data_IF_028988559436
#
_entry.id   IF_028988559436
#
_cell.length_a   1.000
_cell.length_b   1.000
_cell.length_c   1.000
_cell.angle_alpha   90.00
_cell.angle_beta   90.00
_cell.angle_gamma   90.00
#
_symmetry.space_group_name_H-M   'P 1'
#
loop_
_entity.id
_entity.type
_entity.pdbx_description
1 polymer ?
#
# COMPACT_ATOMS: atom_id res chain seq x y z
N UNK A 1 -2.93 12.95 -13.97
CA UNK A 1 -3.28 11.39 -13.65
C UNK A 1 -1.90 11.26 -13.81
N UNK A 2 -1.10 11.18 -15.14
CA UNK A 2 0.12 11.07 -14.68
C UNK A 2 1.37 10.87 -13.75
N UNK A 3 1.45 12.24 -12.97
CA UNK A 3 2.14 12.76 -11.86
C UNK A 3 1.61 12.35 -10.44
N UNK A 4 0.48 11.61 -10.47
CA UNK A 4 0.16 11.01 -9.36
C UNK A 4 0.68 9.95 -9.31
N UNK A 5 0.65 9.25 -10.44
CA UNK A 5 0.77 7.88 -10.67
C UNK A 5 2.38 7.64 -10.49
N UNK A 6 3.21 8.62 -11.24
CA UNK A 6 4.80 9.06 -11.09
C UNK A 6 4.94 9.04 -9.31
N UNK A 7 4.56 9.83 -8.20
CA UNK A 7 4.41 9.90 -7.21
C UNK A 7 4.26 8.76 -6.21
N UNK A 8 2.94 8.24 -6.85
CA UNK A 8 2.70 6.62 -5.92
C UNK A 8 3.76 5.63 -5.92
N UNK A 9 3.86 5.18 -7.40
CA UNK A 9 4.39 3.84 -7.99
C UNK A 9 5.25 4.13 -8.84
N UNK A 10 6.03 5.26 -9.03
CA UNK A 10 7.90 5.43 -9.75
C UNK A 10 7.88 6.44 -10.96
N UNK A 11 8.84 6.84 -10.84
CA UNK A 11 8.56 7.74 -12.16
C UNK A 11 8.91 6.89 -13.11
N UNK A 12 9.16 5.72 -13.63
CA UNK A 12 9.45 5.12 -15.09
C UNK A 12 7.96 4.23 -15.06
N UNK A 13 7.48 4.01 -16.21
CA UNK A 13 6.36 2.74 -16.51
C UNK A 13 6.90 1.56 -16.49
N UNK A 14 8.08 0.92 -16.30
CA UNK A 14 8.57 -0.34 -16.20
C UNK A 14 8.85 -0.38 -14.46
N UNK A 15 9.59 0.91 -13.55
CA UNK A 15 9.00 0.68 -12.50
C UNK A 15 7.85 0.46 -11.92
N UNK A 16 6.91 1.06 -12.12
CA UNK A 16 6.02 1.33 -11.88
C UNK A 16 4.91 -0.30 -12.06
N UNK A 17 5.02 -0.92 -13.24
CA UNK A 17 4.99 -2.37 -13.56
C UNK A 17 5.03 -2.91 -12.45
N UNK A 18 6.23 -2.84 -12.45
CA UNK A 18 7.16 -3.82 -11.01
C UNK A 18 6.68 -3.93 -9.85
N UNK A 19 6.92 -2.27 -9.48
CA UNK A 19 6.01 -2.21 -8.09
C UNK A 19 4.16 -2.82 -7.82
N UNK A 20 3.86 -2.75 -9.21
CA UNK A 20 2.50 -3.02 -9.26
C UNK A 20 1.97 -4.28 -9.15
N UNK A 21 2.86 -5.03 -9.64
CA UNK A 21 2.86 -6.59 -9.83
C UNK A 21 3.62 -7.32 -8.72
N UNK A 22 4.34 -6.38 -7.39
CA UNK A 22 4.78 -7.38 -6.68
C UNK A 22 3.95 -7.31 -5.40
N UNK A 23 3.17 -5.46 -5.70
CA UNK A 23 1.57 -5.31 -4.65
C UNK A 23 0.91 -6.39 -4.65
N UNK A 24 0.08 -6.43 -6.33
CA UNK A 24 -0.75 -7.69 -6.45
C UNK A 24 -0.52 -8.76 -6.15
N UNK A 25 0.89 -9.28 -6.14
CA UNK A 25 1.21 -10.25 -5.95
C UNK A 25 0.67 -10.88 -4.15
N UNK A 26 1.32 -9.66 -3.93
CA UNK A 26 1.51 -9.62 -1.81
C UNK A 26 -0.07 -9.55 -1.59
N UNK A 27 -0.94 -8.84 -2.27
CA UNK A 27 -2.47 -8.73 -2.12
C UNK A 27 -3.29 -10.13 -2.31
N UNK A 28 -2.39 -10.82 -3.34
CA UNK A 28 -3.24 -11.98 -3.72
C UNK A 28 -3.06 -13.26 -2.94
N UNK A 29 -1.67 -13.23 -2.17
CA UNK A 29 -0.75 -14.03 -1.28
C UNK A 29 -2.21 -13.65 0.25
N UNK A 30 -1.86 -12.40 0.72
CA UNK A 30 -2.78 -11.80 1.89
C UNK A 30 -4.12 -12.03 1.84
N UNK A 31 -5.03 -12.05 0.72
CA UNK A 31 -6.21 -13.00 0.45
C UNK A 31 -6.45 -14.18 0.62
N UNK A 32 -5.52 -15.01 0.04
CA UNK A 32 -5.50 -16.41 0.46
C UNK A 32 -5.52 -16.62 1.60
N UNK A 33 -4.77 -16.24 2.33
CA UNK A 33 -4.39 -16.11 3.94
C UNK A 33 -5.46 -15.85 4.79
N UNK A 34 -6.32 -14.81 4.50
CA UNK A 34 -7.02 -14.15 4.50
C UNK A 34 -8.79 -15.47 4.54
N UNK A 35 -8.62 -16.12 3.78
CA UNK A 35 -9.35 -17.21 3.39
C UNK A 35 -9.23 -18.34 4.26
N UNK A 36 -7.90 -18.89 4.27
CA UNK A 36 -7.52 -19.67 5.90
C UNK A 36 -8.47 -19.45 6.98
N UNK A 37 -7.90 -18.10 7.17
CA UNK A 37 -8.07 -17.93 8.74
C UNK A 37 -9.49 -17.55 9.05
N UNK A 38 -10.16 -17.31 8.40
CA UNK A 38 -11.84 -17.51 7.81
C UNK A 38 -12.34 -18.31 8.96
N UNK A 39 -11.81 -20.21 8.26
CA UNK A 39 -11.91 -21.23 9.60
C UNK A 39 -11.31 -21.14 11.09
N UNK A 40 -10.14 -20.24 11.24
CA UNK A 40 -9.69 -20.43 12.38
C UNK A 40 -9.75 -19.44 13.32
N UNK A 41 -9.89 -18.17 12.72
CA UNK A 41 -10.09 -17.04 13.23
C UNK A 41 -10.83 -15.80 12.56
N UNK A 42 -11.88 -16.14 12.34
CA UNK A 42 -12.85 -14.65 11.49
C UNK A 42 -12.30 -12.90 11.59
N UNK A 43 -12.00 -12.96 13.23
CA UNK A 43 -11.53 -11.75 13.58
C UNK A 43 -10.45 -11.23 12.76
N UNK A 44 -9.18 -11.98 13.27
CA UNK A 44 -7.84 -11.81 12.20
C UNK A 44 -7.90 -11.90 11.00
N UNK A 45 -9.10 -12.31 10.57
CA UNK A 45 -8.89 -12.83 8.93
C UNK A 45 -9.44 -11.11 8.34
N UNK A 46 -10.62 -10.45 9.09
CA UNK A 46 -11.08 -9.17 9.19
C UNK A 46 -10.04 -8.26 9.14
N UNK A 47 -9.45 -8.11 10.24
CA UNK A 47 -7.90 -7.69 10.29
C UNK A 47 -7.19 -7.41 8.91
N UNK A 48 -7.22 -8.62 8.63
CA UNK A 48 -6.12 -8.64 6.93
C UNK A 48 -6.66 -7.80 5.83
N UNK A 49 -8.03 -7.41 5.84
CA UNK A 49 -7.93 -6.45 5.28
C UNK A 49 -7.51 -5.04 5.06
N UNK A 50 -7.27 -4.85 6.45
CA UNK A 50 -6.56 -3.72 6.65
C UNK A 50 -5.30 -3.23 6.78
N UNK A 51 -4.62 -4.43 6.56
CA UNK A 51 -2.73 -4.45 6.64
C UNK A 51 -2.91 -4.42 4.83
N UNK A 52 -4.04 -5.16 4.45
CA UNK A 52 -4.12 -4.92 2.45
C UNK A 52 -3.94 -3.35 2.26
N UNK A 53 -4.90 -2.72 3.26
CA UNK A 53 -5.37 -1.16 2.84
C UNK A 53 -3.88 -0.87 2.44
N UNK A 54 -3.40 -0.79 4.23
CA UNK A 54 -1.95 -0.22 4.88
C UNK A 54 -0.77 -0.38 3.40
N UNK A 55 -0.63 -1.62 3.16
CA UNK A 55 0.30 -2.11 2.19
C UNK A 55 -0.04 -1.17 0.81
N UNK A 56 -1.27 -1.19 0.57
CA UNK A 56 -1.71 -0.21 -0.45
C UNK A 56 -1.53 1.22 -0.06
N UNK A 57 -1.62 1.81 0.86
CA UNK A 57 -1.49 3.15 1.29
C UNK A 57 0.14 3.78 1.72
N UNK A 58 1.02 2.51 1.85
CA UNK A 58 2.26 2.96 2.00
C UNK A 58 2.99 3.98 1.34
N UNK A 59 2.37 4.11 -0.05
CA UNK A 59 3.58 4.89 -0.78
C UNK A 59 3.01 5.90 -1.04
N UNK A 60 1.87 6.41 -0.38
CA UNK A 60 1.52 7.93 0.09
C UNK A 60 2.33 8.18 1.74
N UNK A 61 1.90 7.55 2.76
CA UNK A 61 2.80 7.66 3.36
C UNK A 61 4.53 8.18 3.51
N UNK A 62 4.90 7.25 2.63
CA UNK A 62 6.13 7.35 2.09
C UNK A 62 6.77 8.94 1.00
N UNK A 63 5.38 9.40 0.35
CA UNK A 63 5.42 10.73 -0.19
C UNK A 63 5.55 11.28 0.32
N UNK A 64 4.48 11.70 1.50
CA UNK A 64 4.22 12.43 2.31
C UNK A 64 5.12 13.04 3.31
N UNK A 65 5.69 11.84 3.97
CA UNK A 65 6.68 11.85 5.40
C UNK A 65 7.73 11.96 4.87
N UNK A 66 8.40 11.68 3.82
CA UNK A 66 9.86 11.48 3.57
C UNK A 66 10.78 10.77 3.90
N UNK A 67 10.12 10.15 5.08
CA UNK A 67 11.28 9.08 5.74
C UNK A 67 10.72 7.39 4.88
N UNK A 68 11.94 6.66 4.80
CA UNK A 68 12.26 5.44 4.53
C UNK A 68 11.78 4.19 4.86
N UNK A 69 11.65 4.41 6.57
CA UNK A 69 11.71 3.47 7.36
C UNK A 69 10.40 3.94 8.57
N UNK A 70 9.69 3.07 8.90
CA UNK A 70 8.63 3.42 10.19
C UNK A 70 9.79 3.54 11.80
N UNK A 71 11.67 2.97 11.24
CA UNK A 71 12.23 2.98 12.42
C UNK A 71 12.61 3.59 13.02
N UNK A 72 12.97 5.44 11.62
CA UNK A 72 13.38 6.36 11.79
C UNK A 72 13.21 7.28 13.04
N UNK A 73 11.78 7.06 13.32
CA UNK A 73 10.82 7.58 14.19
C UNK A 73 10.99 7.49 15.56
N UNK A 74 11.57 5.88 15.64
CA UNK A 74 11.87 5.40 17.06
C UNK A 74 12.86 6.19 17.67
N UNK A 75 13.88 7.09 17.39
CA UNK A 75 14.78 7.49 17.32
C UNK A 75 14.88 8.76 18.48
N UNK A 76 13.79 9.25 18.43
CA UNK A 76 13.29 10.82 18.98
C UNK A 76 12.56 10.92 20.04
N UNK A 77 11.23 9.89 20.25
CA UNK A 77 10.21 10.06 21.40
C UNK A 77 8.83 9.04 21.42
N UNK A 78 9.03 8.17 22.23
CA UNK A 78 8.16 6.81 22.00
C UNK A 78 6.59 7.91 21.68
N UNK A 79 6.39 8.67 22.55
CA UNK A 79 4.78 9.28 22.53
C UNK A 79 4.80 9.69 21.05
N UNK A 80 5.68 10.50 20.71
CA UNK A 80 5.72 11.48 19.12
C UNK A 80 5.28 10.40 18.18
N UNK A 81 5.77 9.05 18.67
CA UNK A 81 6.44 8.00 17.81
C UNK A 81 4.85 6.84 17.72
N UNK A 82 4.50 6.68 18.78
CA UNK A 82 2.85 6.78 18.82
C UNK A 82 1.43 6.91 17.92
N UNK A 83 1.54 8.84 18.60
CA UNK A 83 0.90 9.80 17.56
C UNK A 83 1.15 9.39 16.12
N UNK A 84 2.53 9.36 16.05
CA UNK A 84 2.22 9.72 14.34
C UNK A 84 2.31 8.43 13.70
N UNK A 85 1.95 7.25 14.27
CA UNK A 85 1.91 5.54 13.70
C UNK A 85 0.45 5.87 13.79
N UNK A 86 -0.49 6.28 14.72
CA UNK A 86 -1.76 6.23 14.76
C UNK A 86 -2.14 7.19 13.47
N UNK A 87 -1.68 8.52 13.21
CA UNK A 87 -2.12 8.83 12.27
C UNK A 87 -1.81 8.47 11.00
N UNK A 88 -0.86 7.11 10.67
CA UNK A 88 -0.57 7.26 9.43
C UNK A 88 -1.60 5.75 9.43
N UNK A 89 -1.52 4.96 10.28
CA UNK A 89 -2.76 4.27 10.23
C UNK A 89 -4.48 4.47 9.76
N UNK A 90 -4.26 5.68 10.09
CA UNK A 90 -5.79 6.08 9.88
C UNK A 90 -5.57 6.75 8.33
N UNK A 91 -4.48 7.51 7.94
CA UNK A 91 -4.06 7.71 6.45
C UNK A 91 -3.83 6.97 5.57
N UNK A 92 -3.00 5.87 5.98
CA UNK A 92 -2.15 4.55 5.05
C UNK A 92 -3.49 4.15 4.54
N UNK A 93 -4.73 3.77 6.09
CA UNK A 93 -6.13 2.83 5.51
C UNK A 93 -6.58 3.34 4.01
N UNK A 94 -7.08 4.79 4.64
CA UNK A 94 -8.07 5.42 3.88
C UNK A 94 -7.28 5.59 2.55
N UNK A 95 -6.33 6.19 2.13
CA UNK A 95 -5.43 6.32 0.99
C UNK A 95 -4.77 4.94 0.70
N UNK A 96 -4.76 4.21 1.07
CA UNK A 96 -4.22 2.45 1.10
C UNK A 96 -5.88 2.13 -0.02
N UNK A 97 -6.86 2.13 0.37
CA UNK A 97 -8.46 1.99 -0.74
C UNK A 97 -8.31 2.64 -2.09
N UNK A 98 -7.91 3.98 -2.02
CA UNK A 98 -7.60 5.07 -3.27
C UNK A 98 -6.52 4.32 -3.96
N UNK A 99 -5.42 4.03 -3.30
CA UNK A 99 -4.35 3.60 -4.39
C UNK A 99 -3.91 2.27 -5.12
N UNK A 100 -5.47 1.34 -4.54
CA UNK A 100 -5.66 0.15 -4.59
C UNK A 100 -6.37 0.39 -5.90
N UNK A 101 -7.11 1.22 -5.90
CA UNK A 101 -7.88 1.60 -7.41
C UNK A 101 -7.45 1.92 -8.27
N UNK A 102 -6.57 3.22 -8.23
CA UNK A 102 -5.70 3.74 -8.85
C UNK A 102 -4.40 2.91 -9.49
N UNK A 103 -3.80 1.95 -8.53
CA UNK A 103 -3.14 0.89 -8.85
C UNK A 103 -3.80 -0.02 -10.20
N UNK A 104 -4.80 -0.61 -9.77
CA UNK A 104 -5.97 -0.99 -10.40
C UNK A 104 -6.11 -0.41 -11.89
N UNK A 105 -5.92 0.31 -11.87
CA UNK A 105 -6.27 1.45 -13.52
C UNK A 105 -5.08 1.16 -13.95
N UNK A 106 -4.18 2.11 -13.31
CA UNK A 106 -2.73 2.08 -13.78
C UNK A 106 -2.25 0.60 -14.53
N UNK A 107 -2.38 -0.35 -13.90
CA UNK A 107 -1.93 -1.22 -14.41
C UNK A 107 -2.57 -2.11 -15.24
N UNK A 108 -4.14 -1.73 -15.45
CA UNK A 108 -4.71 -2.14 -17.17
C UNK A 108 -4.02 -1.34 -18.07
N UNK A 109 -3.84 0.30 -17.95
CA UNK A 109 -2.79 1.62 -18.77
C UNK A 109 -1.56 0.68 -19.24
N UNK A 110 -1.18 0.24 -18.23
CA UNK A 110 0.69 0.23 -18.52
C UNK A 110 0.66 -1.05 -19.68
N UNK A 111 -0.54 -2.38 -19.54
CA UNK A 111 -0.67 -3.12 -20.04
C UNK A 111 -1.65 -3.31 -21.53
N UNK A 112 -2.29 -2.11 -21.76
CA UNK A 112 -2.71 -1.88 -22.97
C UNK A 112 -1.60 -1.00 -23.97
N UNK A 113 -1.02 -0.19 -23.36
CA UNK A 113 0.22 0.71 -23.81
C UNK A 113 1.50 -0.25 -24.29
N UNK A 114 1.64 -1.21 -23.46
CA UNK A 114 2.62 -2.69 -24.58
C UNK A 114 2.02 -3.37 -25.43
N UNK A 115 0.65 -3.50 -25.57
CA UNK A 115 -0.01 -4.23 -26.76
C UNK A 115 -0.11 -3.33 -27.98
N UNK A 116 0.13 -2.01 -27.80
CA UNK A 116 0.00 -1.14 -29.18
C UNK A 116 1.71 -1.18 -29.71
#
# INVERSE_FOLDING_TARGET
MEKIYKRLFGEDMQVQEEKLKNLFKWSGIMLAVMVVLLFISPSVAEAMIAVICLMWGWPVVKATAGVNKITELFAYNIVVFVIVLILWLCVGYLAGMVCLVLGIIRFFQIKKQKKK
#
